data_IF_674562952615
#
_entry.id   IF_674562952615
#
_cell.length_a   1.000
_cell.length_b   1.000
_cell.length_c   1.000
_cell.angle_alpha   90.00
_cell.angle_beta   90.00
_cell.angle_gamma   90.00
#
_symmetry.space_group_name_H-M   'P 1'
#
loop_
_entity.id
_entity.type
_entity.pdbx_description
1 polymer ?
#
# COMPACT_ATOMS: atom_id res chain seq x y z
N UNK A 1 -12.37 -6.29 18.25
CA UNK A 1 -11.73 -4.97 18.38
C UNK A 1 -11.39 -4.68 16.36
N UNK A 2 -11.71 -3.47 16.56
CA UNK A 2 -12.00 -3.27 15.12
C UNK A 2 -10.09 -2.44 14.82
N UNK A 3 -9.41 -2.79 13.76
CA UNK A 3 -8.20 -2.64 13.13
C UNK A 3 -8.17 -0.55 12.71
N UNK A 4 -7.11 -0.04 12.90
CA UNK A 4 -6.47 1.14 12.54
C UNK A 4 -5.57 0.91 11.34
N UNK A 5 -6.54 1.82 9.99
CA UNK A 5 -5.93 2.26 8.54
C UNK A 5 -5.05 3.20 8.87
N UNK A 6 -3.76 2.98 8.38
CA UNK A 6 -2.91 3.94 8.25
C UNK A 6 -2.68 4.72 7.14
N UNK A 7 -2.95 6.02 6.69
CA UNK A 7 -1.88 6.59 5.44
C UNK A 7 -0.47 6.49 5.76
N UNK A 8 -0.02 6.31 4.84
CA UNK A 8 1.81 6.36 5.03
C UNK A 8 2.24 6.89 3.57
N UNK A 9 2.77 8.46 4.09
CA UNK A 9 3.82 8.90 3.02
C UNK A 9 5.03 8.16 2.79
N UNK A 10 5.38 7.61 1.73
CA UNK A 10 6.91 7.00 1.70
C UNK A 10 8.04 7.92 1.15
N UNK A 11 7.82 9.20 0.87
CA UNK A 11 8.93 9.80 0.13
C UNK A 11 8.68 10.02 -1.43
N UNK A 12 9.43 11.21 -2.54
CA UNK A 12 8.98 11.10 -3.80
C UNK A 12 9.67 10.05 -4.45
N UNK A 13 10.41 8.97 -4.11
CA UNK A 13 11.32 8.14 -4.73
C UNK A 13 12.17 7.15 -3.90
N UNK A 14 13.34 8.13 -3.48
CA UNK A 14 14.38 7.90 -3.02
C UNK A 14 14.12 7.13 -1.63
N UNK A 15 14.44 5.32 -1.49
CA UNK A 15 13.81 4.69 -0.20
C UNK A 15 14.26 5.54 1.21
N UNK A 16 15.47 6.02 1.16
CA UNK A 16 16.04 6.90 2.71
C UNK A 16 15.10 8.30 2.98
N UNK A 17 14.37 9.03 2.28
CA UNK A 17 13.83 9.86 2.30
C UNK A 17 12.12 9.62 2.94
N UNK A 18 12.36 8.71 3.63
CA UNK A 18 10.76 8.27 4.52
C UNK A 18 11.20 8.36 6.11
N UNK A 19 9.98 8.78 6.63
CA UNK A 19 9.95 9.46 7.83
C UNK A 19 10.34 8.23 8.65
N UNK A 20 10.89 8.60 9.80
CA UNK A 20 11.35 7.79 10.68
C UNK A 20 9.76 7.15 11.87
N UNK A 21 8.53 8.10 11.96
CA UNK A 21 6.92 7.31 12.14
C UNK A 21 6.68 6.37 11.10
N UNK A 22 6.66 7.07 9.18
CA UNK A 22 6.30 5.94 8.74
C UNK A 22 6.99 4.41 8.59
N UNK A 23 8.47 4.55 8.80
CA UNK A 23 9.40 3.75 8.90
C UNK A 23 8.70 2.37 9.72
N UNK A 24 8.86 3.10 10.89
CA UNK A 24 8.08 2.36 11.86
C UNK A 24 6.67 1.62 12.32
N UNK A 25 5.70 2.32 11.08
CA UNK A 25 4.45 1.66 11.38
C UNK A 25 4.49 0.33 9.90
N UNK A 26 5.36 1.01 8.73
CA UNK A 26 5.69 0.14 8.36
C UNK A 26 6.09 -1.29 8.02
N UNK A 27 6.75 -1.36 9.36
CA UNK A 27 7.91 -2.44 9.84
C UNK A 27 7.11 -3.33 10.81
N UNK A 28 5.69 -2.95 11.08
CA UNK A 28 5.12 -3.59 12.46
C UNK A 28 3.52 -3.83 11.36
N UNK A 29 3.12 -3.08 11.01
CA UNK A 29 1.91 -3.50 10.46
C UNK A 29 1.58 -4.90 9.71
N UNK A 30 0.92 -5.87 9.64
CA UNK A 30 0.57 -7.19 9.37
C UNK A 30 -0.02 -7.33 7.73
N UNK A 31 -0.25 -6.06 7.04
CA UNK A 31 -0.90 -5.95 6.27
C UNK A 31 0.04 -4.54 5.87
N UNK A 32 0.02 -4.58 4.32
CA UNK A 32 0.13 -3.61 3.51
C UNK A 32 -0.68 -3.16 2.09
N UNK A 33 -1.33 -2.20 2.24
CA UNK A 33 -1.77 -1.90 0.78
C UNK A 33 -1.06 -0.92 0.63
N UNK A 34 -0.77 -0.74 -1.52
CA UNK A 34 -0.29 -0.13 -2.11
C UNK A 34 -0.72 0.17 -3.78
N UNK A 35 -0.82 1.42 -3.95
CA UNK A 35 -1.18 1.26 -5.94
C UNK A 35 -0.28 0.78 -6.48
N UNK A 36 -0.84 0.17 -7.68
CA UNK A 36 -0.20 -0.49 -8.87
C UNK A 36 -1.18 -0.13 -9.60
N UNK A 37 0.32 -0.65 -10.92
CA UNK A 37 -0.55 -0.50 -12.09
C UNK A 37 -1.07 -2.00 -12.56
N UNK A 38 -2.01 -1.71 -13.49
CA UNK A 38 -3.02 -3.43 -13.64
C UNK A 38 -2.15 -4.56 -13.97
N UNK A 39 -0.80 -3.96 -14.75
CA UNK A 39 0.14 -5.52 -15.11
C UNK A 39 1.81 -4.12 -14.29
N UNK A 40 2.45 -5.47 -14.30
CA UNK A 40 3.78 -4.89 -13.39
C UNK A 40 4.14 -4.70 -12.09
N UNK A 41 5.27 -4.22 -12.39
CA UNK A 41 5.75 -3.56 -10.63
C UNK A 41 5.04 -2.51 -10.31
N UNK A 42 4.44 -2.33 -8.94
CA UNK A 42 4.13 -0.97 -8.50
C UNK A 42 5.84 -0.11 -7.98
N UNK A 43 6.22 1.04 -8.50
CA UNK A 43 6.74 1.75 -7.93
C UNK A 43 6.97 1.97 -6.74
N UNK A 44 5.82 2.55 -5.74
CA UNK A 44 5.50 2.41 -4.38
C UNK A 44 5.88 1.32 -3.63
N UNK A 45 5.53 -0.07 -4.05
CA UNK A 45 6.14 -1.22 -3.63
C UNK A 45 7.47 -1.23 -3.80
N UNK A 46 8.21 -0.95 -4.91
CA UNK A 46 9.39 -0.99 -4.99
C UNK A 46 10.43 -0.03 -4.14
N UNK A 47 9.84 1.29 -3.82
CA UNK A 47 10.16 2.00 -2.86
C UNK A 47 10.68 1.47 -1.71
N UNK A 48 9.77 1.00 -1.14
CA UNK A 48 9.89 0.63 0.24
C UNK A 48 10.18 -0.53 0.66
N UNK A 49 10.19 -1.36 -0.41
CA UNK A 49 10.89 -2.62 -0.49
C UNK A 49 11.87 -3.14 0.47
N UNK A 50 13.34 -2.22 0.62
CA UNK A 50 14.26 -2.51 1.09
C UNK A 50 13.53 -1.83 2.86
N UNK A 51 13.06 -1.62 3.23
CA UNK A 51 12.22 -1.35 4.35
C UNK A 51 11.35 -2.61 5.00
N UNK A 52 11.01 -2.94 4.12
CA UNK A 52 9.95 -4.01 4.50
C UNK A 52 10.38 -4.91 5.44
N UNK A 53 9.90 -5.69 6.81
CA UNK A 53 10.69 -6.65 7.57
C UNK A 53 10.49 -7.81 6.81
N UNK A 54 11.40 -8.64 7.05
CA UNK A 54 12.33 -10.01 5.93
C UNK A 54 11.70 -10.97 6.94
N UNK A 55 11.42 -10.83 8.38
CA UNK A 55 10.69 -11.93 9.08
C UNK A 55 9.46 -12.34 9.21
N UNK A 56 8.46 -11.42 9.03
CA UNK A 56 6.94 -11.31 9.34
C UNK A 56 5.77 -11.31 8.23
N UNK A 57 6.96 -10.99 6.94
CA UNK A 57 6.41 -11.42 5.61
C UNK A 57 4.73 -10.46 5.63
N UNK A 58 4.56 -9.20 5.21
CA UNK A 58 2.79 -8.72 5.88
C UNK A 58 2.34 -9.44 4.71
N UNK A 59 0.85 -9.44 4.51
CA UNK A 59 0.27 -9.78 3.79
C UNK A 59 0.20 -8.62 2.97
N UNK A 60 0.66 -8.47 1.72
CA UNK A 60 0.53 -7.19 0.77
C UNK A 60 -0.50 -7.62 -0.25
N UNK A 61 -1.70 -6.12 -0.45
CA UNK A 61 -2.71 -5.64 -1.30
C UNK A 61 -2.36 -5.04 -2.23
N UNK A 62 -2.03 -5.42 -3.55
CA UNK A 62 -1.77 -4.58 -4.78
C UNK A 62 -2.99 -3.89 -5.09
N UNK A 63 -3.29 -2.70 -4.77
CA UNK A 63 -4.66 -1.92 -5.38
C UNK A 63 -4.38 -1.84 -7.20
N UNK A 64 -4.41 -2.07 -8.04
CA UNK A 64 -4.60 -2.91 -8.96
C UNK A 64 -5.35 -1.68 -9.98
N UNK A 65 -4.47 -0.62 -10.55
CA UNK A 65 -5.71 0.66 -11.55
C UNK A 65 -5.26 1.08 -13.07
N UNK A 66 -6.03 0.99 -13.60
CA UNK A 66 -5.25 1.60 -15.09
C UNK A 66 -5.11 2.73 -14.73
N UNK A 67 -3.78 3.24 -15.57
CA UNK A 67 -3.34 4.18 -15.55
C UNK A 67 -3.94 5.38 -16.97
N UNK A 68 -5.17 5.43 -16.69
CA UNK A 68 -5.57 6.17 -17.49
C UNK A 68 -5.51 7.75 -17.04
N UNK A 69 -5.86 8.79 -18.15
CA UNK A 69 -5.57 10.51 -17.88
C UNK A 69 -7.04 10.37 -17.42
N UNK A 70 -8.13 9.72 -17.88
CA UNK A 70 -9.56 10.64 -17.26
C UNK A 70 -9.88 9.74 -15.99
N UNK A 71 -10.88 10.30 -15.49
CA UNK A 71 -11.02 10.07 -13.87
C UNK A 71 -11.43 8.99 -13.87
N UNK A 72 -11.76 8.44 -14.81
CA UNK A 72 -12.96 7.06 -14.67
C UNK A 72 -11.83 5.58 -15.00
N UNK A 73 -11.27 4.57 -14.48
CA UNK A 73 -13.02 3.85 -13.59
C UNK A 73 -12.27 3.57 -12.35
N UNK A 74 -11.48 4.51 -11.82
CA UNK A 74 -11.55 4.71 -10.38
C UNK A 74 -12.53 4.27 -9.33
N UNK A 75 -13.24 4.35 -9.60
CA UNK A 75 -14.48 4.39 -8.25
C UNK A 75 -14.40 2.52 -8.36
N UNK A 76 -14.76 1.16 -9.24
CA UNK A 76 -15.18 0.02 -9.01
C UNK A 76 -13.87 -0.47 -8.56
N UNK A 77 -12.58 -0.30 -8.70
CA UNK A 77 -11.07 -0.21 -8.39
C UNK A 77 -11.17 0.32 -6.70
N UNK A 78 -11.15 1.32 -6.16
CA UNK A 78 -11.64 1.82 -5.07
C UNK A 78 -12.98 1.24 -3.87
N UNK A 79 -13.93 0.61 -4.72
CA UNK A 79 -14.93 -0.04 -4.07
C UNK A 79 -15.10 -1.63 -3.77
N UNK A 80 -13.85 -2.03 -4.68
CA UNK A 80 -13.12 -3.37 -4.41
C UNK A 80 -11.82 -3.02 -3.33
N UNK A 81 -11.40 -2.02 -3.34
CA UNK A 81 -10.49 -2.03 -2.56
C UNK A 81 -11.27 -2.25 -0.58
N UNK A 82 -12.26 -0.80 -0.80
CA UNK A 82 -12.98 -1.25 0.37
C UNK A 82 -13.16 -2.04 1.42
N UNK A 83 -13.98 -2.92 0.30
CA UNK A 83 -14.37 -4.75 0.56
C UNK A 83 -13.32 -5.34 0.78
N UNK A 84 -11.82 -5.55 0.50
CA UNK A 84 -10.44 -6.62 0.68
C UNK A 84 -9.94 -5.45 1.82
N UNK A 85 -9.78 -4.26 1.99
CA UNK A 85 -8.99 -3.97 3.29
C UNK A 85 -9.99 -4.15 4.50
N UNK A 86 -11.46 -3.74 4.20
CA UNK A 86 -12.08 -4.05 5.30
C UNK A 86 -12.27 -5.09 6.16
N UNK A 87 -11.94 -6.09 5.16
CA UNK A 87 -11.78 -7.44 6.10
C UNK A 87 -10.37 -7.96 6.66
N UNK A 88 -9.79 -7.00 6.87
CA UNK A 88 -8.50 -6.79 7.72
C UNK A 88 -8.54 -5.96 8.89
N UNK A 89 -9.54 -5.48 8.96
CA UNK A 89 -10.10 -4.05 9.82
C UNK A 89 -11.10 -4.72 10.93
N UNK A 90 -11.37 -6.15 11.35
CA UNK A 90 -12.58 -6.57 11.78
C UNK A 90 -11.82 -6.85 13.13
#
# INVERSE_FOLDING_TARGET
MTGTLYGLGVGPGDPDLITLKALRVLQRVPVIAYPAPEEGESLVRRIVAPHMSRADQPIEVAIRMPMLADRFPAQEVYDWAEKELSAHLA
#
